data_IF_547459867337
#
_entry.id   IF_547459867337
#
_cell.length_a   1.000
_cell.length_b   1.000
_cell.length_c   1.000
_cell.angle_alpha   90.00
_cell.angle_beta   90.00
_cell.angle_gamma   90.00
#
_symmetry.space_group_name_H-M   'P 1'
#
loop_
_entity.id
_entity.type
_entity.pdbx_description
1 polymer ?
#
# COMPACT_ATOMS: atom_id res chain seq x y z
N UNK A 1 7.45 29.89 -1.75
CA UNK A 1 6.84 28.77 -1.36
C UNK A 1 7.34 28.76 0.80
N UNK A 2 6.80 28.66 1.33
CA UNK A 2 7.10 28.73 2.68
C UNK A 2 7.97 27.33 2.96
N UNK A 3 8.80 26.98 3.46
CA UNK A 3 9.45 25.40 3.57
C UNK A 3 8.66 24.47 4.35
N UNK A 4 8.38 23.28 3.98
CA UNK A 4 7.54 22.85 4.01
C UNK A 4 8.33 22.19 5.64
N UNK A 5 7.17 21.60 6.49
CA UNK A 5 6.83 21.40 7.63
C UNK A 5 7.19 19.86 7.86
N UNK A 6 7.64 19.72 8.66
CA UNK A 6 7.83 18.47 9.33
C UNK A 6 7.53 17.39 8.29
N UNK A 7 8.53 17.50 7.41
CA UNK A 7 8.82 15.70 6.21
C UNK A 7 9.60 14.47 6.66
N UNK A 8 10.27 15.11 8.10
CA UNK A 8 10.62 13.62 8.19
C UNK A 8 9.79 12.89 9.43
N UNK A 9 8.24 13.25 9.31
CA UNK A 9 7.42 12.19 9.71
C UNK A 9 7.30 11.27 8.69
N UNK A 10 8.04 11.24 7.87
CA UNK A 10 7.80 10.01 6.34
C UNK A 10 8.45 9.21 6.97
N UNK A 11 9.68 9.19 8.23
CA UNK A 11 10.33 8.46 8.43
C UNK A 11 9.54 7.44 9.28
N UNK A 12 8.69 7.81 10.09
CA UNK A 12 8.11 7.20 11.34
C UNK A 12 7.56 5.26 11.12
N UNK A 13 6.65 5.96 9.79
CA UNK A 13 6.04 4.59 9.14
C UNK A 13 6.89 3.71 8.58
N UNK A 14 8.43 3.53 8.20
CA UNK A 14 9.20 3.12 7.98
C UNK A 14 9.58 2.53 9.23
N UNK A 15 10.21 3.24 10.51
CA UNK A 15 10.67 3.05 11.48
C UNK A 15 9.92 1.53 12.30
N UNK A 16 8.31 2.31 12.14
CA UNK A 16 7.10 1.28 12.79
C UNK A 16 7.45 0.05 11.76
N UNK A 17 7.58 -0.08 10.85
CA UNK A 17 7.36 -1.32 9.78
C UNK A 17 8.95 -2.36 10.14
N UNK A 18 10.33 -1.77 10.03
CA UNK A 18 11.39 -2.00 10.74
C UNK A 18 11.46 -2.70 12.26
N UNK A 19 10.55 -1.87 13.26
CA UNK A 19 10.69 -2.01 14.37
C UNK A 19 9.62 -3.52 14.62
N UNK A 20 8.51 -3.63 13.67
CA UNK A 20 7.57 -4.76 13.69
C UNK A 20 7.66 -6.26 13.47
N UNK A 21 9.32 -5.77 12.31
CA UNK A 21 9.44 -6.99 12.15
C UNK A 21 10.95 -7.34 13.11
N UNK A 22 11.52 -6.88 14.25
CA UNK A 22 12.57 -7.27 14.84
C UNK A 22 11.47 -7.38 16.68
N UNK A 23 10.06 -7.57 16.31
CA UNK A 23 9.38 -8.11 17.33
C UNK A 23 9.16 -9.53 17.51
N UNK A 24 9.11 -10.45 18.36
CA UNK A 24 9.26 -12.01 18.39
C UNK A 24 7.99 -12.46 17.72
N UNK A 25 8.54 -13.56 17.09
CA UNK A 25 6.80 -13.91 15.91
C UNK A 25 5.76 -14.37 16.66
N UNK A 26 5.42 -14.58 18.05
CA UNK A 26 4.09 -14.07 18.65
C UNK A 26 3.54 -12.97 18.72
N UNK A 27 4.17 -12.01 18.93
CA UNK A 27 3.94 -10.48 18.90
C UNK A 27 3.53 -10.38 17.45
N UNK A 28 4.19 -10.55 16.41
CA UNK A 28 4.01 -10.05 14.93
C UNK A 28 2.52 -10.81 14.34
N UNK A 29 2.38 -12.28 14.96
CA UNK A 29 0.63 -12.69 14.66
C UNK A 29 -0.23 -12.06 15.26
N UNK A 30 -0.16 -11.05 16.24
CA UNK A 30 -1.19 -9.97 16.34
C UNK A 30 -1.45 -9.14 15.50
N UNK A 31 -2.95 -8.87 15.52
CA UNK A 31 -3.39 -8.06 14.25
C UNK A 31 -3.26 -6.57 14.41
N UNK A 32 -3.28 -6.26 15.63
CA UNK A 32 -3.21 -4.86 16.47
C UNK A 32 -1.85 -4.32 16.03
N UNK A 33 -0.48 -5.59 16.09
CA UNK A 33 0.46 -5.20 15.50
C UNK A 33 0.95 -5.40 14.28
N UNK A 34 0.41 -5.97 13.96
CA UNK A 34 0.04 -5.99 12.07
C UNK A 34 -0.19 -4.65 11.65
N UNK A 35 -1.21 -4.30 11.79
CA UNK A 35 -1.60 -3.08 11.39
C UNK A 35 -0.77 -1.78 11.70
N UNK A 36 -0.37 -1.63 13.08
CA UNK A 36 0.61 -0.70 13.76
C UNK A 36 1.00 0.12 12.75
N UNK A 37 2.10 -0.18 11.80
CA UNK A 37 2.59 0.52 11.00
C UNK A 37 2.26 1.58 9.66
N UNK A 38 0.73 0.83 9.46
CA UNK A 38 -0.47 1.39 8.70
C UNK A 38 -0.57 3.24 9.50
N UNK A 39 -1.05 2.49 10.65
CA UNK A 39 -1.72 3.42 11.49
C UNK A 39 -0.69 4.69 12.06
N UNK A 40 0.42 4.17 12.27
CA UNK A 40 1.50 5.06 12.39
C UNK A 40 1.63 6.22 11.02
N UNK A 41 1.46 5.27 9.89
CA UNK A 41 1.64 6.13 8.87
C UNK A 41 0.50 7.12 8.41
N UNK A 42 -0.81 6.58 9.00
CA UNK A 42 -2.19 7.56 8.50
C UNK A 42 -2.26 9.40 9.77
N UNK A 43 -1.87 8.83 11.16
CA UNK A 43 -1.68 9.46 11.97
C UNK A 43 -0.32 10.63 11.65
N UNK A 44 0.39 10.23 10.98
CA UNK A 44 1.67 11.32 10.85
C UNK A 44 1.25 11.92 9.23
N UNK A 45 0.56 11.36 8.21
CA UNK A 45 0.11 12.22 7.23
C UNK A 45 -1.12 13.10 8.61
N UNK A 46 -2.06 12.58 8.98
CA UNK A 46 -2.96 13.88 9.45
C UNK A 46 -2.17 14.72 9.93
N UNK A 47 -1.21 14.50 11.35
CA UNK A 47 -0.24 15.56 11.94
C UNK A 47 0.18 16.28 10.37
N UNK A 48 0.88 15.70 10.11
CA UNK A 48 1.66 16.38 8.15
C UNK A 48 0.51 17.39 7.77
N UNK A 49 -0.54 17.03 7.30
CA UNK A 49 -1.67 17.69 6.62
C UNK A 49 -2.06 18.65 7.58
N UNK A 50 -2.16 19.04 8.95
CA UNK A 50 -2.57 19.53 9.81
C UNK A 50 -1.37 21.21 10.07
N UNK A 51 -0.06 20.81 10.20
CA UNK A 51 0.88 21.46 9.99
C UNK A 51 1.35 22.02 8.56
N UNK A 52 0.56 21.79 7.45
CA UNK A 52 0.76 22.51 5.73
C UNK A 52 -0.07 22.94 5.37
N UNK A 53 -0.55 24.08 5.23
CA UNK A 53 -1.71 24.72 4.58
C UNK A 53 -1.68 24.40 3.01
N UNK A 54 -0.09 24.10 2.39
CA UNK A 54 -0.38 23.66 1.13
C UNK A 54 -0.67 21.86 0.76
N UNK A 55 -1.25 21.22 1.94
CA UNK A 55 -1.43 20.04 1.52
C UNK A 55 -1.32 19.38 0.56
N UNK A 56 -2.80 20.00 -0.21
CA UNK A 56 -3.35 19.57 -1.38
C UNK A 56 -2.09 19.90 -2.86
N UNK A 57 -1.88 20.56 -2.68
CA UNK A 57 -0.76 20.93 -4.04
C UNK A 57 0.65 20.15 -3.30
N UNK A 58 1.29 19.37 -2.26
CA UNK A 58 2.00 18.60 -1.93
C UNK A 58 2.00 17.37 -2.28
N UNK A 59 0.71 16.75 -1.84
CA UNK A 59 0.24 15.22 -2.37
C UNK A 59 -0.30 14.81 -3.52
N UNK A 60 -0.29 16.70 -4.61
CA UNK A 60 -0.67 16.30 -6.05
C UNK A 60 -1.87 15.75 -5.99
N UNK A 61 -2.60 16.55 -5.30
CA UNK A 61 -3.94 16.56 -5.41
C UNK A 61 -4.84 17.59 -6.17
N UNK A 62 -3.86 18.39 -6.56
CA UNK A 62 -4.73 19.59 -7.70
C UNK A 62 -5.12 18.88 -8.92
N UNK A 63 -5.85 19.71 -9.22
CA UNK A 63 -6.76 18.48 -10.25
C UNK A 63 -6.16 18.77 -11.88
N UNK A 64 -5.13 19.40 -12.06
CA UNK A 64 -5.06 19.23 -13.63
C UNK A 64 -4.04 18.22 -13.80
N UNK A 65 -5.13 17.39 -14.63
CA UNK A 65 -4.77 16.27 -15.73
C UNK A 65 -4.90 14.63 -14.84
N UNK A 66 -6.28 14.98 -13.28
CA UNK A 66 -6.95 13.79 -12.94
C UNK A 66 -7.60 12.95 -14.14
N UNK A 67 -8.15 13.25 -15.53
CA UNK A 67 -8.91 12.71 -16.36
C UNK A 67 -8.13 11.49 -17.17
N UNK A 68 -6.98 12.45 -17.68
CA UNK A 68 -5.90 10.81 -18.25
C UNK A 68 -5.33 10.06 -17.22
N UNK A 69 -4.86 10.38 -15.96
CA UNK A 69 -4.63 9.33 -15.12
C UNK A 69 -5.27 8.45 -14.64
N UNK A 70 -6.64 8.70 -14.02
CA UNK A 70 -7.94 7.98 -13.96
C UNK A 70 -8.04 7.08 -14.58
N UNK A 71 -8.69 7.38 -16.37
CA UNK A 71 -8.81 6.19 -17.42
C UNK A 71 -7.77 5.55 -17.47
N UNK A 72 -6.79 5.69 -17.56
CA UNK A 72 -5.63 4.73 -17.47
C UNK A 72 -5.53 3.65 -15.98
N UNK A 73 -5.13 4.61 -15.00
CA UNK A 73 -5.48 3.51 -13.86
C UNK A 73 -6.31 2.77 -14.10
N UNK A 74 -7.56 3.12 -14.49
CA UNK A 74 -9.14 2.48 -14.22
C UNK A 74 -8.75 1.27 -15.86
N UNK A 75 -7.78 1.59 -16.88
CA UNK A 75 -8.14 0.60 -17.96
C UNK A 75 -6.41 -0.67 -17.50
N UNK A 76 -5.64 -0.11 -16.55
CA UNK A 76 -4.65 -1.40 -16.40
C UNK A 76 -5.03 -1.73 -14.99
N UNK A 77 -5.52 -1.15 -14.50
CA UNK A 77 -6.39 -2.08 -13.19
C UNK A 77 -7.21 -3.07 -13.58
N UNK A 78 -8.36 -2.95 -14.78
CA UNK A 78 -9.27 -3.79 -14.98
C UNK A 78 -8.74 -5.02 -15.79
N UNK A 79 -7.73 -4.72 -17.01
CA UNK A 79 -6.85 -5.42 -17.18
C UNK A 79 -5.97 -6.48 -16.44
N UNK A 80 -5.01 -6.25 -15.74
CA UNK A 80 -4.37 -6.56 -14.55
C UNK A 80 -5.30 -7.33 -13.46
N UNK A 81 -6.12 -7.08 -13.35
CA UNK A 81 -7.65 -7.85 -12.30
C UNK A 81 -8.35 -9.09 -13.39
N UNK A 82 -8.25 -8.80 -14.82
CA UNK A 82 -8.60 -9.83 -15.64
C UNK A 82 -7.76 -10.88 -15.98
N UNK A 83 -6.70 -10.32 -15.75
CA UNK A 83 -4.92 -11.33 -15.90
C UNK A 83 -5.04 -12.25 -15.00
N UNK A 84 -5.14 -11.47 -13.56
CA UNK A 84 -5.21 -12.44 -12.16
C UNK A 84 -6.29 -12.84 -12.39
N UNK A 85 -7.36 -12.45 -12.39
CA UNK A 85 -8.99 -13.59 -12.16
C UNK A 85 -8.70 -14.93 -13.41
N UNK A 86 -8.32 -14.56 -14.32
CA UNK A 86 -8.14 -15.42 -15.74
C UNK A 86 -7.16 -16.56 -14.80
N UNK A 87 -5.77 -16.27 -14.26
CA UNK A 87 -5.00 -16.81 -14.15
C UNK A 87 -5.67 -18.18 -12.95
N UNK A 88 -6.17 -17.36 -11.81
CA UNK A 88 -6.71 -17.45 -10.96
C UNK A 88 -7.69 -19.11 -11.14
N UNK A 89 -8.82 -18.43 -12.20
CA UNK A 89 -9.85 -19.67 -12.33
C UNK A 89 -9.66 -20.24 -13.43
N UNK A 90 -8.15 -20.10 -14.60
CA UNK A 90 -8.43 -21.11 -15.34
C UNK A 90 -7.02 -21.29 -15.68
N UNK A 91 -6.21 -21.09 -15.16
CA UNK A 91 -4.53 -21.66 -15.47
C UNK A 91 -4.33 -22.32 -13.98
N UNK A 92 -4.69 -21.86 -12.67
CA UNK A 92 -4.27 -23.14 -11.46
C UNK A 92 -4.80 -23.94 -11.60
N UNK A 93 -6.11 -24.42 -11.99
CA UNK A 93 -7.38 -25.26 -11.36
C UNK A 93 -6.85 -26.18 -12.86
N UNK A 94 -6.38 -25.66 -14.07
CA UNK A 94 -5.97 -27.04 -15.59
C UNK A 94 -4.64 -27.64 -14.71
N UNK A 95 -3.60 -26.43 -13.92
CA UNK A 95 -2.66 -27.28 -13.81
C UNK A 95 -2.53 -27.95 -12.07
N UNK A 96 -3.65 -28.27 -11.91
CA UNK A 96 -4.25 -29.21 -10.82
C UNK A 96 -4.36 -28.89 -9.22
N UNK A 97 -4.48 -27.54 -9.27
CA UNK A 97 -4.07 -26.87 -8.64
C UNK A 97 -5.33 -26.34 -7.23
N UNK A 98 -6.04 -26.42 -5.78
CA UNK A 98 -6.70 -26.33 -5.81
C UNK A 98 -6.92 -24.51 -5.01
N UNK A 99 -8.31 -24.71 -5.55
CA UNK A 99 -9.09 -22.90 -5.35
C UNK A 99 -10.09 -22.79 -4.26
N UNK A 100 -10.15 -23.83 -3.65
CA UNK A 100 -10.67 -23.56 -2.37
C UNK A 100 -9.70 -22.81 -1.42
N UNK A 101 -8.25 -22.72 -1.44
CA UNK A 101 -7.52 -21.62 -0.98
C UNK A 101 -8.50 -20.27 -0.64
N UNK A 102 -8.76 -19.92 -1.84
CA UNK A 102 -9.36 -18.22 -2.40
C UNK A 102 -10.87 -18.35 -1.20
N UNK A 103 -11.35 -19.16 -0.40
CA UNK A 103 -12.54 -19.15 -0.06
C UNK A 103 -11.93 -18.52 1.86
N UNK A 104 -10.48 -19.28 1.57
CA UNK A 104 -9.74 -18.74 3.37
C UNK A 104 -9.04 -17.60 3.47
N UNK A 105 -9.18 -16.91 2.00
CA UNK A 105 -8.10 -15.76 1.90
C UNK A 105 -9.14 -15.06 2.93
N UNK A 106 -8.31 -14.10 3.73
CA UNK A 106 -8.68 -12.42 4.15
C UNK A 106 -9.48 -11.67 3.71
N UNK A 107 -9.98 -11.69 2.08
CA UNK A 107 -10.73 -11.62 1.37
C UNK A 107 -12.22 -12.05 1.21
N UNK A 108 -12.36 -13.13 0.89
CA UNK A 108 -13.49 -13.92 1.14
C UNK A 108 -14.02 -14.24 2.45
N UNK A 109 -13.33 -13.93 3.57
CA UNK A 109 -14.03 -13.18 5.03
C UNK A 109 -14.38 -12.23 5.07
N UNK A 110 -14.22 -11.23 4.47
CA UNK A 110 -14.20 -9.82 4.53
C UNK A 110 -15.87 -9.51 3.99
N UNK A 111 -16.15 -8.71 5.66
CA UNK A 111 -17.68 -8.13 5.39
C UNK A 111 -18.34 -7.79 3.59
N UNK A 112 -18.93 -8.63 3.20
CA UNK A 112 -19.72 -8.06 1.19
C UNK A 112 -19.66 -6.48 1.50
N UNK A 113 -19.64 -5.22 2.13
CA UNK A 113 -19.79 -4.25 1.40
C UNK A 113 -18.12 -3.34 2.01
N UNK A 114 -17.09 -4.22 2.30
CA UNK A 114 -15.90 -3.63 2.06
C UNK A 114 -15.39 -4.18 0.97
N UNK A 115 -15.78 -5.35 0.03
CA UNK A 115 -14.98 -6.45 -1.23
C UNK A 115 -16.20 -5.46 -1.85
N UNK A 116 -17.17 -4.67 -1.78
CA UNK A 116 -18.17 -3.89 -3.13
C UNK A 116 -16.78 -3.28 -3.34
N UNK A 117 -17.57 -2.83 -5.28
CA UNK A 117 -16.07 -2.06 -5.81
C UNK A 117 -15.89 -0.90 -5.20
N UNK A 118 -16.22 -0.39 -4.56
CA UNK A 118 -16.25 1.20 -3.45
C UNK A 118 -15.07 1.15 -2.54
N UNK A 119 -15.26 -0.09 -1.79
CA UNK A 119 -14.61 -0.62 -0.95
C UNK A 119 -12.90 -0.92 -1.45
N UNK A 120 -13.12 -1.59 -2.46
CA UNK A 120 -11.55 -1.79 -2.98
C UNK A 120 -10.76 -0.25 -3.25
N UNK A 121 -11.54 0.45 -4.11
CA UNK A 121 -11.39 1.68 -4.41
C UNK A 121 -11.08 2.77 -3.40
N UNK A 122 -11.86 2.35 -2.03
CA UNK A 122 -10.89 3.63 -1.29
C UNK A 122 -10.11 3.12 -0.36
N UNK A 123 -9.99 1.59 -0.36
CA UNK A 123 -8.46 1.05 0.14
C UNK A 123 -6.98 1.31 -0.80
N UNK A 124 -7.75 1.28 -2.31
CA UNK A 124 -6.74 1.61 -3.01
C UNK A 124 -6.59 3.54 -3.28
N UNK A 125 -7.27 4.10 -2.85
CA UNK A 125 -6.56 5.47 -2.70
C UNK A 125 -6.13 6.13 -1.32
N UNK A 126 -6.39 5.38 -0.28
CA UNK A 126 -5.59 5.14 1.13
C UNK A 126 -4.13 4.76 0.86
N UNK A 127 -4.23 3.82 0.61
CA UNK A 127 -2.88 3.26 0.08
C UNK A 127 -2.00 3.73 -0.93
N UNK A 128 -2.80 4.77 -2.04
CA UNK A 128 -2.12 5.49 -3.03
C UNK A 128 -1.63 6.61 -1.89
N UNK A 129 -2.24 7.32 -1.68
CA UNK A 129 -2.02 8.42 -0.87
C UNK A 129 -0.92 8.49 0.51
N UNK A 130 -1.11 7.64 0.91
CA UNK A 130 0.24 7.00 1.68
C UNK A 130 1.31 6.84 1.15
N UNK A 131 1.54 6.01 0.29
CA UNK A 131 2.53 5.40 0.00
C UNK A 131 3.60 6.24 -0.84
N UNK A 132 2.56 6.83 -2.00
CA UNK A 132 2.83 7.59 -3.15
C UNK A 132 2.80 8.89 -3.31
N UNK A 133 1.18 9.56 -2.62
CA UNK A 133 1.70 10.88 -2.26
C UNK A 133 2.08 11.13 -0.90
N UNK A 134 2.12 10.69 0.59
CA UNK A 134 2.80 11.12 1.71
C UNK A 134 4.50 10.64 1.49
N UNK A 135 4.95 9.67 2.08
CA UNK A 135 5.71 9.25 2.08
C UNK A 135 6.70 9.56 0.77
N UNK A 136 6.64 9.06 -0.22
CA UNK A 136 7.39 9.15 -1.53
C UNK A 136 7.67 10.79 -1.84
N UNK A 137 6.83 11.34 -1.75
CA UNK A 137 6.49 13.14 -1.64
C UNK A 137 7.56 13.64 -0.50
N UNK A 138 7.77 12.63 0.46
CA UNK A 138 8.57 13.44 1.97
C UNK A 138 10.05 13.06 2.09
N UNK A 139 10.33 11.99 1.32
CA UNK A 139 11.31 11.37 1.08
C UNK A 139 12.30 11.76 0.15
N UNK A 140 11.34 12.52 -1.09
CA UNK A 140 11.80 12.88 -1.91
C UNK A 140 12.27 14.97 -1.90
N UNK A 141 11.76 14.80 -0.76
CA UNK A 141 11.59 16.30 0.29
C UNK A 141 13.28 16.17 1.01
N UNK A 142 13.18 14.99 1.81
CA UNK A 142 14.51 14.70 2.30
C UNK A 142 15.97 14.56 1.52
N UNK A 143 15.51 13.93 0.83
CA UNK A 143 16.66 12.85 0.01
C UNK A 143 17.08 14.13 -1.09
N UNK A 144 16.16 14.79 -1.54
CA UNK A 144 16.51 16.02 -2.60
C UNK A 144 16.18 15.58 -4.04
N UNK A 145 16.04 16.47 -5.26
CA UNK A 145 15.25 16.62 -6.19
C UNK A 145 16.76 15.61 -7.21
N UNK A 146 17.56 15.29 -7.16
CA UNK A 146 18.98 14.50 -7.59
C UNK A 146 17.90 13.48 -8.66
N UNK A 147 18.99 13.11 -8.89
CA UNK A 147 18.53 11.46 -10.21
C UNK A 147 18.39 10.79 -8.86
N UNK A 148 19.33 10.88 -8.01
CA UNK A 148 19.96 9.66 -7.07
C UNK A 148 19.06 10.03 -5.99
N UNK A 149 18.57 11.22 -5.35
CA UNK A 149 17.04 11.38 -4.37
C UNK A 149 16.57 10.97 -4.66
N UNK A 150 15.46 11.08 -6.13
CA UNK A 150 14.47 10.42 -6.59
C UNK A 150 14.37 9.00 -6.49
N UNK A 151 15.59 8.10 -7.00
CA UNK A 151 15.77 6.74 -7.53
C UNK A 151 15.49 6.41 -6.09
N UNK A 152 16.48 6.77 -4.56
CA UNK A 152 16.11 6.82 -3.18
C UNK A 152 14.80 6.73 -2.79
N UNK A 153 13.81 7.92 -3.12
CA UNK A 153 12.68 7.80 -2.45
C UNK A 153 12.02 6.60 -2.99
N UNK A 154 11.95 6.55 -4.53
CA UNK A 154 11.45 5.97 -5.20
C UNK A 154 11.70 4.07 -4.70
N UNK A 155 12.52 3.83 -4.31
CA UNK A 155 13.53 3.00 -3.78
C UNK A 155 12.81 2.05 -2.26
N UNK A 156 13.11 3.11 -1.50
CA UNK A 156 12.71 3.52 0.07
C UNK A 156 11.14 3.27 -0.23
N UNK A 157 10.42 4.15 -1.20
CA UNK A 157 8.63 3.85 -0.98
C UNK A 157 8.04 2.56 -1.16
N UNK A 158 8.82 2.05 -2.06
CA UNK A 158 8.49 0.56 -2.66
C UNK A 158 8.82 -0.57 -2.06
N UNK A 159 9.80 -0.43 -1.15
CA UNK A 159 10.79 -1.29 -0.65
C UNK A 159 9.27 -1.14 1.06
N UNK A 160 9.27 0.06 1.32
CA UNK A 160 8.35 0.29 2.53
C UNK A 160 6.63 -0.55 1.94
N UNK A 161 6.33 -0.10 1.10
CA UNK A 161 5.48 -1.12 0.45
C UNK A 161 5.38 -2.43 0.58
N UNK A 162 5.79 -3.11 -0.17
CA UNK A 162 6.40 -4.56 -0.57
C UNK A 162 6.50 -5.25 0.70
N UNK A 163 7.30 -4.76 1.62
CA UNK A 163 7.49 -5.07 3.25
C UNK A 163 6.49 -4.84 4.50
N UNK A 164 5.33 -4.01 4.06
CA UNK A 164 3.98 -3.53 5.14
C UNK A 164 3.60 -4.66 5.43
N UNK A 165 4.04 -4.80 6.82
CA UNK A 165 3.32 -6.35 7.13
C UNK A 165 1.37 -7.16 6.87
N UNK A 166 1.20 -5.76 6.79
CA UNK A 166 -0.42 -6.48 6.21
C UNK A 166 0.00 -7.02 4.77
N UNK A 167 0.67 -6.53 4.21
CA UNK A 167 0.68 -6.99 2.24
C UNK A 167 1.60 -8.22 2.64
N UNK A 168 2.39 -8.34 3.40
CA UNK A 168 3.08 -9.29 3.32
C UNK A 168 2.49 -10.58 4.16
N UNK A 169 1.60 -10.30 5.25
CA UNK A 169 0.71 -11.53 5.26
C UNK A 169 -0.33 -11.88 4.63
N UNK A 170 -0.65 -10.76 3.47
CA UNK A 170 -1.90 -11.45 2.63
C UNK A 170 -0.80 -11.90 1.63
N UNK A 171 -0.37 -12.02 1.17
CA UNK A 171 0.57 -12.36 0.02
C UNK A 171 1.29 -14.28 0.68
N UNK A 172 1.64 -13.86 2.19
CA UNK A 172 2.17 -15.40 2.45
C UNK A 172 1.19 -16.35 2.82
N UNK A 173 0.12 -16.01 2.72
CA UNK A 173 -1.34 -16.90 3.44
C UNK A 173 -1.17 -17.22 1.57
N UNK A 174 -1.34 -16.74 0.58
CA UNK A 174 -1.59 -16.81 -0.45
C UNK A 174 -0.36 -17.87 -1.11
N UNK A 175 0.74 -17.60 -1.07
CA UNK A 175 2.13 -18.41 -1.52
C UNK A 175 1.70 -19.49 -0.75
N UNK A 176 1.63 -20.07 0.43
CA UNK A 176 2.11 -21.42 0.97
C UNK A 176 0.77 -22.33 0.36
N UNK A 177 -0.81 -21.60 0.25
CA UNK A 177 -1.52 -22.68 -0.31
C UNK A 177 -1.79 -22.79 -1.63
N UNK A 178 -0.88 -22.07 -3.00
CA UNK A 178 -1.00 -22.12 -3.74
C UNK A 178 0.32 -23.44 -4.67
N UNK A 179 1.09 -23.73 -3.74
CA UNK A 179 2.01 -24.42 -3.79
C UNK A 179 1.95 -26.08 -2.64
N UNK A 180 1.45 -26.02 -1.71
CA UNK A 180 0.94 -27.13 -0.85
C UNK A 180 0.12 -27.27 -0.34
N UNK A 181 -0.97 -26.93 -1.25
CA UNK A 181 -2.69 -27.89 -1.19
C UNK A 181 -2.87 -29.36 -1.58
#
# INVERSE_FOLDING_TARGET
>A
MAPERAAWLALLPLLATALYYALPASLQQNLWITFSPQLVAYATLAFWIASNPGWRAALRLNAEGRGPGLKWGALVGVALGAVNLSFILLIIPAGGGDIQFLQETPHAKAPVWLMFPVGIAVIGMLVELNFRGFQMGRLLTLLGQSPAGKLGALLVSALAFSFDPYMVRVFHHLSLKLWFG
#
